data_IF_098377127739
#
_entry.id   IF_098377127739
#
_cell.length_a   1.000
_cell.length_b   1.000
_cell.length_c   1.000
_cell.angle_alpha   90.00
_cell.angle_beta   90.00
_cell.angle_gamma   90.00
#
_symmetry.space_group_name_H-M   'P 1'
#
loop_
_entity.id
_entity.type
_entity.pdbx_description
1 polymer ?
#
# COMPACT_ATOMS: atom_id res chain seq x y z
N UNK A 1 6.18 -12.96 -1.68
CA UNK A 1 5.21 -11.98 -1.12
C UNK A 1 5.16 -10.56 -1.29
N UNK A 2 4.50 -9.61 -2.10
CA UNK A 2 4.66 -8.81 -1.45
C UNK A 2 3.64 -7.97 -1.44
N UNK A 3 3.63 -6.85 -0.47
CA UNK A 3 2.77 -6.20 0.22
C UNK A 3 2.54 -4.53 -0.35
N UNK A 4 1.05 -4.22 -0.31
CA UNK A 4 1.23 -2.53 0.02
C UNK A 4 1.28 -2.49 0.97
N UNK A 5 1.47 -0.97 1.52
CA UNK A 5 1.43 -0.44 3.05
C UNK A 5 0.49 0.06 3.18
N UNK A 6 -0.52 1.09 2.42
CA UNK A 6 -1.75 1.63 3.16
C UNK A 6 -2.79 0.62 2.69
N UNK A 7 -3.69 0.63 3.28
CA UNK A 7 -4.63 -0.68 3.43
C UNK A 7 -4.53 -1.60 3.79
N UNK A 8 -3.49 -2.38 3.77
CA UNK A 8 -2.83 -3.92 3.88
C UNK A 8 -1.96 -3.90 4.84
N UNK A 9 -0.91 -3.09 5.33
CA UNK A 9 -0.55 -2.97 6.38
C UNK A 9 -0.87 -2.44 7.75
N UNK A 10 -1.06 -1.37 7.51
CA UNK A 10 -2.20 -0.46 7.82
C UNK A 10 -3.52 -0.27 7.20
N UNK A 11 -4.37 -0.01 7.94
CA UNK A 11 -5.43 1.02 7.72
C UNK A 11 -5.62 2.41 8.14
N UNK A 12 -4.67 2.69 7.36
CA UNK A 12 -4.24 4.47 7.17
C UNK A 12 -5.54 5.50 6.42
N UNK A 13 -5.95 4.90 5.48
CA UNK A 13 -7.07 5.53 4.81
C UNK A 13 -8.32 6.93 5.38
N UNK A 14 -8.38 6.61 6.67
CA UNK A 14 -9.47 7.20 7.63
C UNK A 14 -8.36 8.08 8.36
N UNK A 15 -7.52 7.96 8.23
CA UNK A 15 -6.17 9.24 8.95
C UNK A 15 -6.04 9.89 7.59
N UNK A 16 -5.37 9.47 6.57
CA UNK A 16 -5.14 10.09 5.34
C UNK A 16 -6.31 11.61 4.98
N UNK A 17 -7.79 10.76 4.61
CA UNK A 17 -8.53 11.92 5.03
C UNK A 17 -8.78 12.82 6.09
N UNK A 18 -8.66 12.61 6.97
CA UNK A 18 -8.30 13.44 8.37
C UNK A 18 -7.44 14.14 7.57
N UNK A 19 -6.07 14.09 7.62
CA UNK A 19 -4.83 14.82 7.66
C UNK A 19 -4.96 15.73 6.67
N UNK A 20 -5.68 15.39 5.27
CA UNK A 20 -6.09 16.11 4.39
C UNK A 20 -7.20 17.75 4.95
N UNK A 21 -8.21 16.98 5.22
CA UNK A 21 -9.04 17.49 6.04
C UNK A 21 -8.50 18.76 6.92
N UNK A 22 -7.54 18.58 8.12
CA UNK A 22 -7.23 19.45 8.68
C UNK A 22 -6.00 20.39 8.35
N UNK A 23 -5.47 19.91 7.06
CA UNK A 23 -4.28 20.57 6.32
C UNK A 23 -4.96 21.30 5.58
N UNK A 24 -6.02 21.15 4.47
CA UNK A 24 -6.51 22.13 3.51
C UNK A 24 -7.33 23.04 4.23
N UNK A 25 -7.77 22.72 5.95
CA UNK A 25 -8.64 24.00 6.58
C UNK A 25 -7.41 24.86 7.43
N UNK A 26 -6.20 24.62 7.73
CA UNK A 26 -5.17 25.28 8.04
C UNK A 26 -4.67 26.43 6.64
N UNK A 27 -5.54 26.02 5.61
CA UNK A 27 -5.12 26.86 4.55
C UNK A 27 -6.45 27.63 4.05
N UNK A 28 -7.30 27.31 4.88
CA UNK A 28 -8.40 27.93 3.86
C UNK A 28 -9.21 27.17 3.05
N UNK A 29 -9.11 26.11 2.86
CA UNK A 29 -9.41 25.19 1.23
C UNK A 29 -10.64 24.53 2.32
N UNK A 30 -11.49 25.06 2.06
CA UNK A 30 -12.78 24.00 2.96
C UNK A 30 -13.08 22.29 1.80
N UNK A 31 -12.65 21.45 2.08
CA UNK A 31 -12.70 19.95 2.22
C UNK A 31 -13.94 19.20 1.72
N UNK A 32 -14.39 18.90 0.46
CA UNK A 32 -15.69 18.47 -0.10
C UNK A 32 -15.36 16.60 0.38
N UNK A 33 -16.19 15.74 0.18
CA UNK A 33 -16.41 14.41 -0.11
C UNK A 33 -16.45 14.41 -1.68
N UNK A 34 -16.36 14.72 -2.58
CA UNK A 34 -16.11 14.73 -4.17
C UNK A 34 -13.94 14.56 -4.06
N UNK A 35 -13.79 15.94 -3.08
CA UNK A 35 -12.40 16.02 -3.16
C UNK A 35 -11.64 15.00 -2.18
N UNK A 36 -11.97 14.41 -1.37
CA UNK A 36 -12.17 13.12 -0.57
C UNK A 36 -11.85 12.32 -1.47
N UNK A 37 -13.27 11.53 -2.30
CA UNK A 37 -12.78 10.57 -2.88
C UNK A 37 -12.19 10.16 -4.29
N UNK A 38 -11.86 11.69 -5.05
CA UNK A 38 -10.91 12.01 -5.52
C UNK A 38 -9.65 11.72 -5.31
N UNK A 39 -9.59 12.20 -4.51
CA UNK A 39 -7.93 11.45 -3.21
C UNK A 39 -6.77 10.24 -3.55
N UNK A 40 -8.15 9.22 -3.47
CA UNK A 40 -7.68 8.00 -3.41
C UNK A 40 -6.84 7.19 -4.10
N UNK A 41 -6.01 6.83 -3.95
CA UNK A 41 -5.12 6.15 -5.14
C UNK A 41 -3.76 6.92 -5.83
N UNK A 42 -3.98 8.41 -5.48
CA UNK A 42 -3.44 9.39 -5.81
C UNK A 42 -1.98 9.57 -5.17
N UNK A 43 -0.73 10.47 -5.98
CA UNK A 43 0.17 10.47 -5.25
C UNK A 43 -0.26 12.24 -5.19
N UNK A 44 0.64 12.03 -3.84
CA UNK A 44 0.43 13.49 -3.00
C UNK A 44 1.07 15.12 -3.86
N UNK A 45 1.22 14.42 -5.22
CA UNK A 45 1.85 15.68 -6.19
C UNK A 45 0.75 16.15 -6.95
N UNK A 46 -0.07 15.11 -7.50
CA UNK A 46 -1.53 15.26 -8.07
C UNK A 46 -2.19 15.60 -6.92
N UNK A 47 -2.34 15.76 -5.55
CA UNK A 47 -3.38 15.73 -4.94
C UNK A 47 -3.08 17.50 -4.25
N UNK A 48 -1.73 17.66 -4.19
CA UNK A 48 -1.74 18.65 -4.30
C UNK A 48 -1.89 19.83 -5.21
N UNK A 49 -1.45 19.79 -6.77
CA UNK A 49 -2.14 20.21 -7.79
C UNK A 49 -3.77 20.77 -7.74
N UNK A 50 -4.45 19.82 -7.87
CA UNK A 50 -5.59 19.53 -7.35
C UNK A 50 -6.23 20.34 -6.31
N UNK A 51 -5.86 20.65 -4.87
CA UNK A 51 -6.31 21.36 -3.88
C UNK A 51 -6.18 22.38 -4.04
N UNK A 52 -5.23 22.94 -4.44
CA UNK A 52 -4.35 24.20 -4.25
C UNK A 52 -3.82 24.35 -5.30
N UNK A 53 -3.92 24.03 -6.69
CA UNK A 53 -4.26 25.06 -8.25
C UNK A 53 -2.82 24.34 -8.71
N UNK A 54 -2.98 24.30 -10.08
CA UNK A 54 -1.60 24.39 -11.25
C UNK A 54 -0.65 24.87 -11.34
N UNK A 55 -0.64 26.39 -10.71
CA UNK A 55 0.15 27.60 -10.73
C UNK A 55 1.13 27.22 -9.56
N UNK A 56 1.22 26.53 -8.79
CA UNK A 56 2.36 26.04 -7.41
C UNK A 56 3.78 25.31 -8.51
N UNK A 57 4.99 25.84 -7.90
CA UNK A 57 6.39 25.11 -8.71
C UNK A 57 6.15 24.08 -7.73
N UNK A 58 7.32 23.23 -8.35
CA UNK A 58 7.42 22.05 -7.99
C UNK A 58 8.16 21.82 -6.44
N UNK A 59 8.68 22.91 -6.20
CA UNK A 59 9.05 22.65 -4.71
C UNK A 59 8.34 23.57 -3.70
N UNK A 60 7.00 24.22 -4.00
CA UNK A 60 6.06 24.48 -3.41
C UNK A 60 4.70 23.65 -3.32
N UNK A 61 4.79 22.22 -4.51
CA UNK A 61 4.08 21.13 -4.30
C UNK A 61 4.68 19.94 -3.32
N UNK A 62 5.95 19.95 -3.48
CA UNK A 62 6.85 18.96 -2.42
C UNK A 62 6.70 19.74 -0.78
N UNK A 63 6.49 20.66 -0.40
CA UNK A 63 6.66 21.63 0.63
C UNK A 63 4.97 20.83 1.43
N UNK A 64 4.15 21.25 0.55
CA UNK A 64 2.59 20.96 0.94
C UNK A 64 2.08 19.75 0.89
N UNK A 65 2.82 18.61 0.26
CA UNK A 65 2.95 17.40 0.17
C UNK A 65 3.55 16.97 1.60
N UNK A 66 4.80 17.15 2.06
CA UNK A 66 5.65 17.01 3.30
C UNK A 66 4.84 17.23 4.55
N UNK A 67 4.67 18.66 4.21
CA UNK A 67 4.13 19.08 5.47
C UNK A 67 2.63 18.11 5.52
N UNK A 68 2.06 17.80 5.41
CA UNK A 68 0.47 17.40 5.12
C UNK A 68 1.07 15.91 5.75
N UNK A 69 1.96 15.31 4.70
CA UNK A 69 2.65 13.55 5.52
C UNK A 69 3.15 13.65 6.71
N UNK A 70 3.41 14.77 6.95
CA UNK A 70 4.57 15.08 8.67
C UNK A 70 3.01 15.01 9.69
N UNK A 71 1.59 15.76 8.97
CA UNK A 71 0.53 15.59 9.54
C UNK A 71 -0.03 14.36 10.21
N UNK A 72 -0.10 13.81 8.73
CA UNK A 72 -0.36 12.42 8.76
C UNK A 72 0.21 11.43 10.26
N UNK A 73 1.67 11.28 10.02
CA UNK A 73 2.26 10.90 10.91
C UNK A 73 2.25 11.16 12.31
N UNK A 74 1.99 12.18 12.59
CA UNK A 74 1.63 12.78 14.26
C UNK A 74 0.77 12.28 14.53
N UNK A 75 -0.48 12.00 13.62
CA UNK A 75 -1.78 11.52 13.96
C UNK A 75 -1.78 10.05 13.99
N UNK A 76 -1.05 9.15 12.70
CA UNK A 76 -0.71 7.82 13.37
C UNK A 76 0.03 7.78 14.18
N UNK A 77 1.16 8.24 14.92
CA UNK A 77 1.81 7.78 15.70
C UNK A 77 1.41 7.13 17.31
N UNK A 78 0.03 7.86 17.71
CA UNK A 78 -0.46 7.66 18.89
C UNK A 78 -1.50 6.46 18.58
N UNK A 79 -1.75 6.15 17.15
CA UNK A 79 -3.19 5.34 17.35
C UNK A 79 -2.27 4.08 16.38
N UNK A 80 -0.84 3.84 15.91
CA UNK A 80 -0.42 2.57 15.41
C UNK A 80 -0.41 1.44 15.06
N UNK A 81 -0.85 1.12 16.72
CA UNK A 81 -1.49 -0.42 16.92
C UNK A 81 -2.81 -1.01 16.54
N UNK A 82 -3.77 0.48 16.89
CA UNK A 82 -5.38 0.08 16.50
C UNK A 82 -5.08 -0.08 14.74
N UNK A 83 -4.11 0.56 13.60
CA UNK A 83 -4.32 0.77 12.84
C UNK A 83 -3.74 -0.03 12.13
N UNK A 84 -2.70 -0.95 12.43
CA UNK A 84 -2.99 -2.11 11.74
C UNK A 84 -3.88 -3.42 11.36
N UNK A 85 -3.61 -3.92 10.28
CA UNK A 85 -4.65 -4.49 9.76
C UNK A 85 -4.57 -6.11 10.45
N UNK A 86 -5.78 -6.37 11.11
CA UNK A 86 -6.24 -7.59 11.76
C UNK A 86 -5.67 -8.63 11.21
N UNK A 87 -4.59 -9.22 12.32
CA UNK A 87 -3.79 -10.82 11.91
C UNK A 87 -2.78 -10.37 11.04
N UNK A 88 -1.93 -8.65 10.55
CA UNK A 88 -0.59 -8.75 10.31
C UNK A 88 0.42 -9.30 10.52
N UNK A 89 0.08 -9.26 11.72
CA UNK A 89 1.66 -9.54 12.80
C UNK A 89 2.09 -11.13 12.56
N UNK A 90 0.94 -11.90 13.06
CA UNK A 90 0.36 -13.19 13.05
C UNK A 90 0.99 -14.03 11.90
N UNK A 91 0.25 -13.35 10.81
CA UNK A 91 0.34 -13.61 9.30
C UNK A 91 1.77 -13.63 9.12
N UNK A 92 2.70 -12.66 9.20
CA UNK A 92 4.24 -12.43 8.75
C UNK A 92 4.99 -13.37 9.38
N UNK A 93 4.99 -13.64 10.91
CA UNK A 93 5.78 -15.10 12.11
C UNK A 93 5.16 -16.01 11.03
N UNK A 94 4.24 -16.62 11.04
CA UNK A 94 3.91 -17.38 10.20
C UNK A 94 4.95 -17.74 8.87
N UNK A 95 4.64 -17.25 8.27
CA UNK A 95 5.73 -17.02 6.92
C UNK A 95 6.78 -16.29 7.07
N UNK A 96 7.03 -16.42 8.27
CA UNK A 96 8.53 -15.51 7.90
C UNK A 96 10.09 -16.29 7.47
N UNK A 97 10.02 -17.07 6.86
CA UNK A 97 10.63 -17.92 5.60
C UNK A 97 10.56 -17.85 4.91
N UNK A 98 9.23 -16.99 4.15
CA UNK A 98 8.60 -16.67 2.76
C UNK A 98 10.04 -15.25 2.75
N UNK A 99 10.66 -14.77 1.64
CA UNK A 99 11.15 -13.50 1.07
C UNK A 99 9.83 -12.48 0.82
N UNK A 100 9.67 -11.72 1.57
CA UNK A 100 8.51 -10.32 1.73
C UNK A 100 8.91 -9.26 1.47
N UNK A 101 8.64 -8.25 0.47
CA UNK A 101 9.14 -7.08 0.58
C UNK A 101 7.47 -6.49 0.70
N UNK A 102 7.72 -4.68 0.51
CA UNK A 102 6.63 -3.61 0.75
C UNK A 102 6.94 -3.37 -0.65
N UNK A 103 5.30 -2.96 -1.65
CA UNK A 103 5.46 -1.93 -2.72
C UNK A 103 4.45 -1.03 -2.45
N UNK A 104 4.84 0.13 -3.05
CA UNK A 104 3.85 1.33 -1.95
C UNK A 104 4.17 2.43 -3.13
N UNK A 105 3.18 2.81 -3.42
CA UNK A 105 3.35 4.88 -3.77
C UNK A 105 3.64 5.54 -2.76
N UNK A 106 3.51 5.25 -1.28
CA UNK A 106 3.85 6.15 -0.08
C UNK A 106 5.13 6.59 -0.45
N UNK A 107 5.41 8.00 0.41
CA UNK A 107 6.82 8.61 0.14
C UNK A 107 8.03 7.48 1.01
N UNK A 108 9.21 7.69 0.83
CA UNK A 108 10.18 7.08 2.13
C UNK A 108 10.02 7.47 3.46
N UNK A 109 9.64 8.51 3.61
CA UNK A 109 9.55 8.53 5.14
C UNK A 109 8.02 8.21 6.01
N UNK A 110 6.98 7.65 5.02
CA UNK A 110 6.13 7.00 5.81
C UNK A 110 6.45 5.87 5.75
N UNK A 111 6.65 5.12 4.60
CA UNK A 111 6.97 3.60 4.68
C UNK A 111 8.27 3.42 6.29
N UNK A 112 9.51 4.41 6.53
CA UNK A 112 10.29 4.49 7.10
C UNK A 112 9.11 4.31 8.48
N UNK A 113 8.77 5.47 8.82
CA UNK A 113 7.58 5.68 9.90
C UNK A 113 6.81 4.55 10.06
N UNK A 114 5.69 4.07 9.43
CA UNK A 114 4.87 2.93 9.47
C UNK A 114 5.82 1.88 9.82
N UNK A 115 6.96 1.05 8.67
CA UNK A 115 7.61 0.26 9.57
C UNK A 115 8.52 0.20 10.48
N UNK A 116 9.14 0.66 10.77
CA UNK A 116 10.13 1.31 11.97
C UNK A 116 8.77 1.40 13.37
N UNK A 117 7.90 2.47 13.37
CA UNK A 117 7.25 2.08 14.79
C UNK A 117 6.17 1.03 14.62
N UNK A 118 5.82 0.37 14.18
CA UNK A 118 4.80 -0.74 14.10
C UNK A 118 5.81 -1.72 14.47
N UNK A 119 7.23 -1.91 14.50
CA UNK A 119 8.71 -2.92 14.38
C UNK A 119 8.01 -3.85 13.55
N UNK A 120 7.47 -3.89 12.14
CA UNK A 120 7.39 -4.81 11.05
C UNK A 120 8.61 -4.90 10.17
N UNK A 121 9.33 -3.83 10.63
CA UNK A 121 10.53 -4.12 9.52
C UNK A 121 11.33 -4.79 9.02
N UNK A 122 11.84 -5.90 10.34
CA UNK A 122 12.33 -7.00 10.21
C UNK A 122 11.54 -8.09 9.52
N UNK A 123 10.76 -8.14 9.26
CA UNK A 123 9.42 -8.73 8.52
C UNK A 123 9.84 -8.80 6.96
N UNK A 124 10.24 -7.75 6.28
CA UNK A 124 10.25 -7.56 4.92
C UNK A 124 11.99 -7.57 4.52
N UNK A 125 11.83 -8.13 3.62
CA UNK A 125 13.66 -8.24 3.03
C UNK A 125 14.16 -6.68 2.30
N UNK A 126 12.84 -6.39 1.19
CA UNK A 126 13.00 -5.42 0.72
C UNK A 126 11.60 -4.65 0.88
N UNK A 127 12.55 -2.99 0.43
CA UNK A 127 11.02 -1.82 0.40
C UNK A 127 10.91 -1.50 -0.99
N UNK A 128 10.09 -1.30 -1.62
CA UNK A 128 9.90 -0.20 -2.90
C UNK A 128 9.14 0.83 -2.70
N UNK A 129 8.96 2.37 -2.74
CA UNK A 129 8.49 3.00 -2.10
C UNK A 129 8.23 4.22 -3.40
N UNK A 130 7.42 4.97 -3.64
CA UNK A 130 6.92 5.72 -4.35
C UNK A 130 8.09 6.81 -5.61
N UNK A 131 8.74 7.34 -4.61
CA UNK A 131 10.71 7.52 -5.25
C UNK A 131 11.60 6.90 -5.68
N UNK A 132 11.64 5.33 -5.53
CA UNK A 132 12.23 4.57 -6.28
C UNK A 132 12.08 3.81 -7.53
N UNK A 133 10.28 4.56 -7.95
CA UNK A 133 10.19 4.25 -9.27
C UNK A 133 9.71 5.43 -10.27
N UNK A 134 9.51 5.44 -11.36
CA UNK A 134 9.63 6.84 -11.96
C UNK A 134 8.26 6.45 -12.28
N UNK A 135 7.29 5.15 -13.04
CA UNK A 135 5.90 5.35 -13.23
C UNK A 135 5.11 4.74 -11.51
N UNK A 136 4.38 5.29 -11.29
CA UNK A 136 3.41 4.81 -10.03
C UNK A 136 2.37 3.86 -10.33
N UNK A 137 1.42 3.34 -9.92
CA UNK A 137 0.55 2.44 -9.80
C UNK A 137 -0.40 3.27 -10.39
N UNK A 138 -1.17 2.88 -11.70
CA UNK A 138 -1.16 1.39 -12.14
C UNK A 138 -0.04 0.87 -12.67
N UNK A 139 1.02 1.14 -13.38
CA UNK A 139 2.26 1.13 -13.97
C UNK A 139 2.51 -0.58 -12.79
N UNK A 140 3.21 -1.30 -13.66
CA UNK A 140 3.97 -2.59 -12.74
C UNK A 140 4.92 -2.13 -12.22
N UNK A 141 5.73 -1.26 -12.01
CA UNK A 141 7.27 -1.11 -11.68
C UNK A 141 7.17 -1.09 -10.70
N UNK A 142 6.93 -0.49 -9.41
CA UNK A 142 6.93 -0.55 -8.13
C UNK A 142 6.80 -2.21 -7.56
N UNK A 143 6.04 -3.55 -8.29
CA UNK A 143 5.91 -4.70 -7.64
C UNK A 143 6.70 -5.48 -8.78
N UNK A 144 6.99 -4.90 -9.79
CA UNK A 144 8.15 -5.64 -10.69
C UNK A 144 9.69 -5.55 -10.06
N UNK A 145 10.04 -4.83 -9.83
CA UNK A 145 11.25 -4.26 -9.04
C UNK A 145 10.84 -4.85 -7.15
N UNK A 146 10.09 -4.76 -6.95
CA UNK A 146 9.77 -5.96 -5.48
C UNK A 146 10.35 -7.02 -5.94
N UNK A 147 10.29 -7.66 -6.83
CA UNK A 147 9.78 -9.38 -7.00
C UNK A 147 11.70 -9.14 -7.79
N UNK A 148 12.06 -8.56 -8.22
CA UNK A 148 13.52 -8.15 -8.19
C UNK A 148 14.49 -8.23 -7.26
N UNK A 149 14.08 -7.24 -6.27
CA UNK A 149 15.00 -7.33 -5.11
C UNK A 149 14.81 -8.72 -4.13
N UNK A 150 13.85 -9.48 -4.34
CA UNK A 150 13.20 -10.52 -3.73
C UNK A 150 14.16 -11.66 -4.63
N UNK A 151 14.58 -11.73 -5.65
CA UNK A 151 15.01 -12.87 -6.67
C UNK A 151 13.73 -13.80 -6.85
N UNK A 152 12.83 -12.92 -7.35
CA UNK A 152 11.64 -14.11 -7.70
C UNK A 152 10.87 -13.73 -8.48
N UNK A 153 10.75 -14.63 -9.69
CA UNK A 153 10.10 -14.30 -10.62
C UNK A 153 8.41 -13.54 -10.75
N UNK A 154 7.96 -12.53 -11.82
CA UNK A 154 6.39 -12.20 -10.84
C UNK A 154 5.78 -13.42 -10.59
N UNK A 155 5.76 -14.53 -11.85
CA UNK A 155 4.17 -15.33 -12.03
C UNK A 155 4.22 -15.98 -10.21
N UNK A 156 5.46 -16.29 -9.82
CA UNK A 156 5.67 -16.87 -8.55
C UNK A 156 5.08 -15.98 -7.18
N UNK A 157 4.98 -14.90 -7.59
CA UNK A 157 4.69 -13.77 -6.61
C UNK A 157 2.98 -13.44 -6.73
N UNK A 158 3.06 -12.92 -5.00
CA UNK A 158 1.63 -13.08 -4.48
C UNK A 158 1.81 -11.60 -3.93
N UNK A 159 0.75 -10.41 -4.95
CA UNK A 159 0.44 -9.26 -4.12
C UNK A 159 -0.62 -9.14 -3.44
N UNK A 160 -0.85 -8.22 -2.07
CA UNK A 160 -1.40 -8.01 -1.40
C UNK A 160 -2.05 -6.30 -1.62
N UNK A 161 -2.95 -6.20 -1.78
CA UNK A 161 -3.84 -5.00 -2.30
C UNK A 161 -5.23 -4.78 -2.27
N UNK A 162 -5.48 -3.09 -1.75
CA UNK A 162 -6.52 -2.59 -1.39
C UNK A 162 -7.10 -1.54 -2.13
N UNK A 163 -6.77 -1.59 -2.92
CA UNK A 163 -6.88 -0.21 -4.21
C UNK A 163 -6.89 -0.74 -5.50
N UNK A 164 -7.94 -0.20 -6.27
CA UNK A 164 -7.68 -0.49 -7.99
C UNK A 164 -6.75 -0.81 -8.61
N UNK A 165 -6.16 0.69 -8.66
CA UNK A 165 -4.73 0.82 -9.12
C UNK A 165 -3.48 0.15 -8.50
N UNK A 166 -3.34 -0.33 -7.30
CA UNK A 166 -2.52 -1.33 -6.85
C UNK A 166 -3.15 -2.75 -7.77
N UNK A 167 -4.22 -3.01 -7.97
CA UNK A 167 -4.76 -4.77 -8.26
C UNK A 167 -4.47 -4.73 -9.92
N UNK A 168 -4.24 -3.16 -10.44
CA UNK A 168 -4.09 -3.12 -11.68
C UNK A 168 -2.19 -3.27 -12.27
N UNK A 169 -1.64 -2.92 -11.06
CA UNK A 169 -0.19 -2.87 -11.38
C UNK A 169 0.32 -4.22 -10.96
N UNK A 170 -0.45 -5.21 -9.89
CA UNK A 170 0.03 -6.58 -9.40
C UNK A 170 -0.57 -7.63 -10.74
N UNK A 171 -1.40 -7.15 -11.17
CA UNK A 171 -2.21 -7.74 -12.62
C UNK A 171 -1.16 -7.65 -13.49
N UNK A 172 -0.72 -6.12 -14.08
CA UNK A 172 0.30 -5.88 -14.76
C UNK A 172 1.27 -6.30 -15.04
N UNK A 173 2.07 -6.52 -14.02
CA UNK A 173 3.10 -7.09 -13.58
C UNK A 173 3.34 -9.21 -13.66
N UNK A 174 2.17 -9.19 -14.02
CA UNK A 174 2.02 -10.77 -14.50
C UNK A 174 2.30 -11.33 -12.99
N UNK A 175 1.51 -11.15 -11.87
CA UNK A 175 1.51 -11.60 -10.06
C UNK A 175 -0.01 -11.77 -10.06
N UNK A 176 -0.14 -12.89 -9.32
CA UNK A 176 -1.45 -12.90 -8.29
C UNK A 176 -1.91 -11.89 -7.67
N UNK A 177 -2.99 -11.69 -6.92
CA UNK A 177 -3.13 -10.39 -6.49
C UNK A 177 -4.49 -10.85 -5.41
N UNK A 178 -4.09 -10.67 -4.24
CA UNK A 178 -5.33 -10.80 -3.23
C UNK A 178 -5.32 -9.74 -2.53
N UNK A 179 -6.85 -9.50 -2.66
CA UNK A 179 -7.29 -7.99 -2.33
C UNK A 179 -8.01 -8.13 -1.04
N UNK A 180 -7.77 -6.82 -0.44
CA UNK A 180 -8.13 -6.61 0.84
C UNK A 180 -9.39 -5.70 0.48
N UNK A 181 -10.25 -5.96 1.64
CA UNK A 181 -11.42 -5.35 1.43
C UNK A 181 -11.42 -3.47 2.49
N UNK A 182 -10.36 -3.28 2.64
CA UNK A 182 -10.20 -2.31 3.83
C UNK A 182 -10.29 -0.85 3.28
N UNK A 183 -10.60 -0.72 1.78
CA UNK A 183 -10.94 0.57 1.22
C UNK A 183 -11.82 0.18 0.13
N UNK A 184 -12.15 -0.73 -0.63
CA UNK A 184 -13.36 -1.30 -1.62
C UNK A 184 -13.64 -2.70 -0.92
N UNK A 185 -14.99 -2.61 -1.39
CA UNK A 185 -15.56 -3.78 -1.12
C UNK A 185 -15.20 -4.72 -1.73
N UNK A 186 -15.11 -4.58 -3.23
CA UNK A 186 -14.79 -5.07 -4.50
C UNK A 186 -13.78 -4.92 -5.20
N UNK A 187 -12.62 -5.58 -5.60
CA UNK A 187 -11.46 -5.46 -6.68
C UNK A 187 -11.67 -6.19 -7.65
N UNK A 188 -11.95 -5.84 -9.13
CA UNK A 188 -12.24 -6.57 -10.05
C UNK A 188 -10.52 -7.13 -10.07
N UNK A 189 -10.27 -7.87 -10.95
CA UNK A 189 -8.98 -8.91 -11.22
C UNK A 189 -7.68 -9.79 -9.32
N UNK A 190 -8.74 -9.22 -8.49
CA UNK A 190 -8.03 -10.35 -8.00
C UNK A 190 -8.64 -11.83 -7.85
N UNK A 191 -7.47 -12.46 -7.34
CA UNK A 191 -7.10 -14.06 -7.18
C UNK A 191 -8.30 -14.72 -6.22
N UNK A 192 -8.30 -14.00 -4.74
CA UNK A 192 -8.92 -13.87 -3.96
C UNK A 192 -9.27 -12.71 -3.11
N UNK A 193 -10.55 -12.51 -2.30
CA UNK A 193 -11.33 -10.95 -1.59
C UNK A 193 -10.84 -11.14 0.14
N UNK A 194 -10.74 -11.00 0.53
CA UNK A 194 -10.29 -11.33 2.09
C UNK A 194 -10.70 -9.71 2.71
N UNK A 195 -11.12 -9.84 4.00
CA UNK A 195 -11.72 -8.92 4.76
C UNK A 195 -9.81 -8.19 5.47
N UNK A 196 -9.57 -9.18 5.98
CA UNK A 196 -8.09 -8.71 6.73
C UNK A 196 -7.48 -10.15 6.82
N UNK A 197 -6.40 -10.55 7.43
CA UNK A 197 -5.15 -11.87 7.23
C UNK A 197 -5.80 -12.59 8.30
N UNK A 198 -6.43 -12.82 9.00
CA UNK A 198 -7.75 -13.37 9.18
C UNK A 198 -8.27 -14.67 8.94
N UNK A 199 -8.58 -13.86 8.21
CA UNK A 199 -9.60 -14.89 6.73
C UNK A 199 -9.25 -16.14 6.59
N UNK A 200 -10.08 -17.43 6.92
CA UNK A 200 -9.65 -19.00 6.46
C UNK A 200 -9.61 -18.94 5.41
N UNK A 201 -10.18 -18.17 4.26
CA UNK A 201 -10.13 -18.35 3.29
C UNK A 201 -8.45 -17.98 2.44
N UNK A 202 -7.78 -17.18 3.10
CA UNK A 202 -6.34 -16.73 2.87
C UNK A 202 -5.61 -18.07 2.93
N UNK A 203 -5.64 -18.95 4.33
CA UNK A 203 -4.65 -20.05 4.87
C UNK A 203 -5.33 -21.25 3.51
N UNK A 204 -6.40 -21.34 3.05
CA UNK A 204 -6.77 -22.88 2.11
C UNK A 204 -6.25 -21.84 0.79
N UNK A 205 -6.40 -20.57 0.63
CA UNK A 205 -6.00 -20.35 -0.96
C UNK A 205 -4.55 -20.55 -1.25
N UNK A 206 -3.69 -20.41 -0.18
CA UNK A 206 -2.42 -20.38 0.13
C UNK A 206 -1.76 -21.92 -0.26
N UNK A 207 -2.62 -22.55 0.45
CA UNK A 207 -2.08 -23.83 0.27
C UNK A 207 -2.41 -24.33 -0.60
N UNK A 208 -3.15 -24.21 -1.08
CA UNK A 208 -3.41 -24.59 -3.13
C UNK A 208 -2.72 -24.60 -4.24
N UNK A 209 -1.93 -23.41 -3.92
CA UNK A 209 -0.94 -22.69 -4.81
C UNK A 209 0.61 -23.84 -4.55
N UNK A 210 0.68 -23.85 -2.95
CA UNK A 210 1.93 -25.03 -2.89
C UNK A 210 1.94 -26.45 -3.27
N UNK A 211 0.63 -26.79 -3.81
CA UNK A 211 0.44 -28.35 -4.03
C UNK A 211 0.53 -28.30 -5.65
N UNK A 212 0.17 -27.00 -5.99
CA UNK A 212 0.06 -26.88 -7.39
C UNK A 212 1.70 -26.99 -8.07
N UNK A 213 2.48 -26.31 -7.22
CA UNK A 213 4.02 -26.62 -8.02
C UNK A 213 4.57 -27.62 -8.14
N UNK A 214 4.30 -28.49 -7.08
CA UNK A 214 4.88 -29.75 -6.70
C UNK A 214 4.44 -31.05 -8.00
N UNK A 215 3.19 -30.91 -8.81
CA UNK A 215 2.93 -31.29 -9.73
C UNK A 215 3.08 -30.92 -11.01
N UNK A 216 3.83 -29.88 -11.20
CA UNK A 216 3.94 -29.21 -12.87
C UNK A 216 5.62 -29.52 -13.20
N UNK A 217 6.43 -29.83 -11.65
CA UNK A 217 8.21 -29.99 -11.58
C UNK A 217 8.63 -31.80 -11.41
N UNK A 218 7.65 -32.59 -12.00
CA UNK A 218 6.99 -33.87 -12.29
C UNK A 218 7.85 -34.42 -13.83
#
# INVERSE_FOLDING_TARGET
MIFDMEGVIVDSNPLHRVSWEEYNRRHGIPTTDAMQQWMYGKRNDEIVRGFFGEHLTEEEIFRHGAQKEALYRTMLESRMEETLVPGIRPFLERHRDMPKAVGTNAEPANVDFVLGRSGLRPCFRATVDGHQVQHAKPHPEVYLRAAELLGVAPEYCVVFEDSSTGVQAGVAAGMRVIGLSTTHAELPGVALMIENFNDPALAAWLARQSVSEVISGG
#
